data_IF_294435546361
#
_entry.id   IF_294435546361
#
_cell.length_a   1.000
_cell.length_b   1.000
_cell.length_c   1.000
_cell.angle_alpha   90.00
_cell.angle_beta   90.00
_cell.angle_gamma   90.00
#
_symmetry.space_group_name_H-M   'P 1'
#
loop_
_entity.id
_entity.type
_entity.pdbx_description
1 polymer ?
#
# COMPACT_ATOMS: atom_id res chain seq x y z
N UNK A 1 12.75 2.05 8.76
CA UNK A 1 14.08 1.79 8.62
C UNK A 1 14.13 0.47 7.39
N UNK A 2 15.18 0.75 6.84
CA UNK A 2 15.61 -0.79 5.69
C UNK A 2 16.57 -1.63 6.65
N UNK A 3 15.75 -2.69 6.45
CA UNK A 3 17.17 -3.96 7.42
C UNK A 3 18.12 -4.02 6.32
N UNK A 4 19.03 -5.09 6.80
CA UNK A 4 20.44 -5.76 6.21
C UNK A 4 19.97 -6.60 4.50
N UNK A 5 18.87 -7.58 5.16
CA UNK A 5 18.55 -8.34 3.94
C UNK A 5 17.08 -8.23 3.34
N UNK A 6 16.96 -6.46 2.64
CA UNK A 6 15.67 -6.01 2.47
C UNK A 6 16.92 -5.91 0.98
N UNK A 7 18.05 -5.56 1.21
CA UNK A 7 19.00 -5.55 -0.71
C UNK A 7 19.01 -7.09 -1.48
N UNK A 8 18.89 -7.91 -0.62
CA UNK A 8 18.35 -9.44 -1.01
C UNK A 8 17.67 -9.31 -2.26
N UNK A 9 17.68 -10.20 -3.82
CA UNK A 9 16.93 -10.56 -4.42
C UNK A 9 16.28 -11.65 -3.85
N UNK A 10 14.84 -11.08 -3.87
CA UNK A 10 13.80 -11.89 -3.20
C UNK A 10 13.34 -13.34 -4.46
N UNK A 11 13.66 -14.65 -3.93
CA UNK A 11 13.18 -15.67 -4.85
C UNK A 11 11.99 -15.46 -5.29
N UNK A 12 11.57 -16.54 -6.42
CA UNK A 12 10.32 -16.49 -6.85
C UNK A 12 9.32 -16.88 -5.56
N UNK A 13 9.27 -17.64 -5.00
CA UNK A 13 8.45 -18.60 -4.21
C UNK A 13 7.94 -17.30 -2.98
N UNK A 14 9.16 -16.33 -2.68
CA UNK A 14 9.27 -15.06 -1.70
C UNK A 14 8.29 -14.17 -2.07
N UNK A 15 8.32 -13.55 -4.23
CA UNK A 15 7.69 -12.89 -4.77
C UNK A 15 6.36 -12.75 -4.87
N UNK A 16 5.68 -14.44 -4.88
CA UNK A 16 4.45 -15.02 -4.74
C UNK A 16 4.03 -14.95 -3.76
N UNK A 17 4.92 -15.50 -2.60
CA UNK A 17 4.11 -14.91 -1.30
C UNK A 17 4.05 -13.17 -0.97
N UNK A 18 4.48 -12.58 -1.31
CA UNK A 18 4.47 -10.91 -1.14
C UNK A 18 2.86 -10.80 -1.42
N UNK A 19 2.73 -11.31 -2.92
CA UNK A 19 1.70 -10.62 -3.53
C UNK A 19 0.46 -11.69 -3.04
N UNK A 20 0.85 -12.61 -2.39
CA UNK A 20 -0.54 -13.60 -1.53
C UNK A 20 -0.86 -12.57 -0.40
N UNK A 21 0.11 -12.04 0.39
CA UNK A 21 0.15 -11.11 1.60
C UNK A 21 -0.60 -10.12 1.26
N UNK A 22 -0.30 -9.55 0.57
CA UNK A 22 -1.17 -8.00 0.06
C UNK A 22 -2.22 -8.53 -0.38
N UNK A 23 -2.91 -9.27 -1.27
CA UNK A 23 -4.49 -9.42 -1.47
C UNK A 23 -4.98 -10.12 -0.34
N UNK A 24 -4.26 -11.14 0.76
CA UNK A 24 -5.05 -11.14 2.18
C UNK A 24 -5.13 -9.55 3.11
N UNK A 25 -4.54 -8.58 3.00
CA UNK A 25 -4.00 -7.52 3.63
C UNK A 25 -5.57 -6.72 3.09
N UNK A 26 -5.49 -6.59 2.04
CA UNK A 26 -6.68 -5.84 0.76
C UNK A 26 -7.45 -6.56 0.99
N UNK A 27 -7.67 -7.94 1.27
CA UNK A 27 -9.31 -8.41 1.48
C UNK A 27 -9.78 -7.66 3.30
N UNK A 28 -9.33 -7.49 3.88
CA UNK A 28 -8.76 -7.56 5.35
C UNK A 28 -9.43 -6.10 5.19
N UNK A 29 -8.63 -5.61 4.81
CA UNK A 29 -9.38 -3.50 4.52
C UNK A 29 -10.79 -3.42 3.97
N UNK A 30 -10.81 -4.18 3.05
CA UNK A 30 -11.99 -4.31 2.24
C UNK A 30 -13.39 -4.26 3.29
N UNK A 31 -13.08 -5.76 4.04
CA UNK A 31 -14.12 -6.01 5.11
C UNK A 31 -13.99 -5.15 6.09
N UNK A 32 -13.25 -4.15 6.57
CA UNK A 32 -13.29 -3.34 7.37
C UNK A 32 -13.85 -2.49 6.94
N UNK A 33 -13.97 -1.34 6.06
CA UNK A 33 -14.64 -0.18 5.22
C UNK A 33 -15.90 -0.88 4.88
N UNK A 34 -16.15 -1.85 4.71
CA UNK A 34 -17.66 -2.42 4.54
C UNK A 34 -18.32 -2.34 6.06
N UNK A 35 -17.68 -2.79 7.02
CA UNK A 35 -18.31 -3.05 8.10
C UNK A 35 -18.72 -1.85 8.82
N UNK A 36 -17.56 -0.50 8.37
CA UNK A 36 -17.75 0.49 8.80
C UNK A 36 -18.48 1.86 7.41
N UNK A 37 -18.80 1.33 6.40
CA UNK A 37 -20.14 2.03 5.90
C UNK A 37 -20.92 2.51 6.67
N UNK A 38 -21.26 3.72 6.32
CA UNK A 38 -22.46 4.49 6.66
C UNK A 38 -22.76 4.82 8.75
N UNK A 39 -21.02 4.39 9.58
CA UNK A 39 -20.83 4.43 10.35
C UNK A 39 -19.89 6.07 11.19
N UNK A 40 -20.01 6.32 11.91
CA UNK A 40 -19.27 7.07 12.25
C UNK A 40 -17.35 6.58 13.01
N UNK A 41 -16.29 6.96 13.03
CA UNK A 41 -15.46 6.52 13.40
C UNK A 41 -14.89 7.20 14.45
N UNK A 42 -14.64 7.03 16.08
CA UNK A 42 -14.30 7.52 17.38
C UNK A 42 -12.97 8.36 17.17
N UNK A 43 -13.48 9.49 17.38
CA UNK A 43 -12.22 10.13 17.75
C UNK A 43 -11.12 10.63 19.00
N UNK A 44 -10.04 10.69 18.44
CA UNK A 44 -9.07 10.78 20.06
C UNK A 44 -9.28 12.33 21.09
N UNK A 45 -8.55 11.74 21.94
CA UNK A 45 -9.28 12.77 23.04
C UNK A 45 -9.15 13.68 22.64
N UNK A 46 -8.24 14.70 21.53
CA UNK A 46 -8.24 15.98 21.45
C UNK A 46 -9.27 15.98 19.99
N UNK A 47 -10.21 15.52 19.56
CA UNK A 47 -10.85 15.44 18.61
C UNK A 47 -10.20 15.44 17.32
N UNK A 48 -8.96 14.27 17.25
CA UNK A 48 -8.26 13.75 16.23
C UNK A 48 -8.53 12.74 15.57
N UNK A 49 -7.59 12.58 14.24
CA UNK A 49 -8.56 11.21 13.88
C UNK A 49 -9.22 11.25 12.53
N UNK A 50 -8.79 10.91 11.04
CA UNK A 50 -9.51 10.91 9.57
C UNK A 50 -11.09 10.02 10.04
N UNK A 51 -11.95 10.71 9.26
CA UNK A 51 -12.88 10.11 9.09
C UNK A 51 -12.80 8.59 7.73
N UNK A 52 -13.63 8.01 7.76
CA UNK A 52 -13.24 6.32 6.88
C UNK A 52 -13.14 7.19 5.21
N UNK A 53 -13.43 7.97 4.83
CA UNK A 53 -13.30 8.85 3.26
C UNK A 53 -11.93 9.27 3.40
N UNK A 54 -11.28 9.80 4.49
CA UNK A 54 -9.86 10.19 4.73
C UNK A 54 -8.92 9.47 5.06
N UNK A 55 -9.15 8.10 5.51
CA UNK A 55 -8.40 7.22 5.52
C UNK A 55 -8.54 6.74 4.50
N UNK A 56 -9.15 6.06 3.66
CA UNK A 56 -9.45 5.69 1.73
C UNK A 56 -8.59 6.87 0.81
N UNK A 57 -8.65 8.02 0.81
CA UNK A 57 -7.68 9.09 0.58
C UNK A 57 -6.14 8.73 0.46
N UNK A 58 -6.03 8.44 1.73
CA UNK A 58 -4.53 8.61 2.39
C UNK A 58 -3.94 7.31 1.72
N UNK A 59 -4.61 5.81 2.30
CA UNK A 59 -4.56 4.66 1.81
C UNK A 59 -4.04 4.75 0.04
N UNK A 60 -5.00 5.76 -0.42
CA UNK A 60 -4.74 5.42 -2.00
C UNK A 60 -3.54 6.05 -2.33
N UNK A 61 -3.38 7.41 -1.67
CA UNK A 61 -2.17 8.33 -2.22
C UNK A 61 -0.75 8.07 -1.46
N UNK A 62 -0.36 6.70 0.06
CA UNK A 62 0.44 6.32 0.19
C UNK A 62 1.18 5.24 -0.43
N UNK A 63 -0.26 4.68 -1.29
CA UNK A 63 0.70 3.61 -2.01
C UNK A 63 0.99 3.40 -3.05
N UNK A 64 0.51 4.97 -3.74
CA UNK A 64 0.51 5.21 -5.09
C UNK A 64 2.32 6.05 -4.97
N UNK A 65 2.55 6.81 -3.89
CA UNK A 65 3.87 6.88 -3.18
C UNK A 65 4.65 5.74 -3.22
N UNK A 66 4.42 4.98 -2.80
CA UNK A 66 5.17 3.49 -2.39
C UNK A 66 6.02 3.05 -3.58
N UNK A 67 4.61 3.22 -4.47
CA UNK A 67 5.07 2.56 -5.95
C UNK A 67 6.39 3.41 -6.50
N UNK A 68 6.11 4.41 -6.65
CA UNK A 68 7.23 5.91 -7.05
C UNK A 68 8.33 5.72 -6.13
N UNK A 69 8.18 5.40 -5.16
CA UNK A 69 9.58 4.82 -4.25
C UNK A 69 9.89 4.04 -3.88
N UNK A 70 9.38 2.30 -4.34
CA UNK A 70 10.09 1.26 -5.55
C UNK A 70 10.68 1.66 -7.12
N UNK A 71 10.27 2.35 -7.48
CA UNK A 71 10.72 3.06 -9.12
C UNK A 71 9.80 2.86 -10.23
N UNK A 72 8.47 2.14 -9.65
CA UNK A 72 7.26 1.88 -10.53
C UNK A 72 6.11 3.03 -10.70
N UNK A 73 6.39 4.05 -12.08
CA UNK A 73 6.05 5.34 -11.45
C UNK A 73 4.53 4.61 -12.75
N UNK A 74 3.62 5.08 -11.41
CA UNK A 74 2.33 5.48 -12.41
C UNK A 74 1.39 6.50 -12.51
N UNK A 75 0.85 6.66 -13.38
CA UNK A 75 -0.16 8.08 -13.58
C UNK A 75 -1.88 7.32 -13.82
N UNK A 76 -2.38 7.37 -11.96
CA UNK A 76 -4.04 7.32 -12.53
C UNK A 76 -4.62 8.06 -13.22
N UNK A 77 -5.50 7.92 -13.53
CA UNK A 77 -6.60 8.58 -14.27
C UNK A 77 -6.76 10.07 -13.56
N UNK A 78 -7.34 10.91 -13.84
CA UNK A 78 -7.50 12.29 -12.68
C UNK A 78 -8.82 12.38 -12.29
N UNK A 79 -9.91 11.38 -13.24
CA UNK A 79 -11.34 11.35 -13.26
C UNK A 79 -12.26 10.22 -12.55
N UNK A 80 -11.22 9.19 -11.68
CA UNK A 80 -11.62 8.04 -11.58
C UNK A 80 -12.60 8.21 -9.85
N UNK A 81 -13.53 7.12 -10.11
CA UNK A 81 -14.17 7.11 -8.08
C UNK A 81 -12.68 6.31 -8.00
N UNK A 82 -12.95 6.59 -6.23
CA UNK A 82 -12.10 5.76 -5.24
C UNK A 82 -12.43 4.08 -5.35
N UNK A 83 -13.28 3.51 -5.38
CA UNK A 83 -13.13 2.19 -5.65
C UNK A 83 -12.52 1.46 -7.12
N UNK A 84 -12.42 2.28 -8.27
CA UNK A 84 -11.64 2.41 -9.60
C UNK A 84 -9.91 2.60 -9.30
N UNK A 85 -9.79 3.57 -8.71
CA UNK A 85 -9.00 4.17 -8.11
C UNK A 85 -8.12 2.96 -7.34
N UNK A 86 -8.73 2.57 -6.01
CA UNK A 86 -8.15 1.07 -5.51
C UNK A 86 -8.26 -0.21 -6.76
N UNK A 87 -8.57 -0.51 -7.22
CA UNK A 87 -8.41 -1.50 -8.39
C UNK A 87 -7.35 -1.30 -9.02
N UNK A 88 -7.34 -0.21 -9.77
CA UNK A 88 -6.12 0.07 -10.29
C UNK A 88 -4.64 0.27 -9.97
N UNK A 89 -4.84 0.82 -8.50
CA UNK A 89 -3.09 0.75 -7.72
C UNK A 89 -2.84 -0.44 -7.44
N UNK A 90 -3.82 -1.19 -6.88
CA UNK A 90 -3.75 -3.15 -6.53
C UNK A 90 -3.14 -3.68 -7.27
N UNK A 91 -3.65 -3.87 -8.76
CA UNK A 91 -3.17 -4.18 -9.90
C UNK A 91 -1.52 -3.76 -10.04
N UNK A 92 -1.36 -2.42 -9.86
CA UNK A 92 -0.30 -1.86 -10.26
C UNK A 92 1.06 -2.02 -9.53
N UNK A 93 0.25 -2.48 -8.03
CA UNK A 93 1.47 -2.66 -6.93
C UNK A 93 1.79 -4.59 -7.62
N UNK A 94 0.78 -5.32 -7.52
CA UNK A 94 1.29 -6.18 -8.00
C UNK A 94 2.90 -6.51 -9.42
N UNK A 95 2.11 -5.75 -10.35
CA UNK A 95 3.06 -5.70 -11.41
C UNK A 95 4.34 -4.71 -10.81
N UNK A 96 3.88 -3.96 -10.07
CA UNK A 96 5.29 -3.10 -9.53
C UNK A 96 6.30 -4.13 -8.86
N UNK A 97 5.63 -5.48 -8.23
CA UNK A 97 6.88 -6.67 -7.86
C UNK A 97 7.02 -7.18 -8.32
N UNK A 98 6.00 -7.76 -10.05
CA UNK A 98 6.78 -8.52 -10.57
C UNK A 98 8.12 -7.59 -11.46
N UNK A 99 8.11 -6.51 -11.72
CA UNK A 99 8.72 -5.76 -12.41
C UNK A 99 10.12 -5.36 -11.23
N UNK A 100 10.31 -5.49 -10.39
CA UNK A 100 11.13 -5.66 -9.46
C UNK A 100 11.82 -6.94 -9.11
N UNK A 101 10.96 -7.90 -8.96
CA UNK A 101 11.64 -8.92 -9.32
C UNK A 101 12.04 -9.04 -10.19
N UNK A 102 11.87 -9.03 -11.83
CA UNK A 102 12.92 -9.09 -12.93
C UNK A 102 13.62 -8.35 -13.27
N UNK A 103 14.24 -7.24 -11.96
CA UNK A 103 15.33 -6.39 -12.35
C UNK A 103 15.46 -5.14 -13.53
N UNK A 104 13.65 -5.28 -13.46
CA UNK A 104 13.40 -3.97 -14.54
C UNK A 104 13.14 -2.72 -14.07
N UNK A 105 13.66 -2.50 -12.72
CA UNK A 105 12.88 -1.18 -11.90
C UNK A 105 14.87 -0.36 -11.76
N UNK A 106 14.69 0.49 -11.79
CA UNK A 106 16.30 1.41 -11.65
C UNK A 106 16.24 1.44 -9.64
N UNK A 107 17.54 1.29 -9.40
CA UNK A 107 17.78 1.22 -8.54
C UNK A 107 18.23 2.63 -7.63
N UNK A 108 17.94 3.73 -8.71
CA UNK A 108 18.66 5.21 -7.90
C UNK A 108 17.56 6.27 -8.92
N UNK A 109 16.50 6.66 -8.28
CA UNK A 109 16.01 7.73 -8.73
C UNK A 109 16.59 8.46 -9.91
N UNK A 110 16.10 9.27 -10.80
CA UNK A 110 16.77 10.92 -11.65
C UNK A 110 17.51 11.99 -10.59
N UNK A 111 17.19 12.11 -9.09
CA UNK A 111 17.54 13.03 -8.79
C UNK A 111 19.13 12.56 -7.56
N UNK A 112 19.09 11.28 -7.94
CA UNK A 112 20.15 10.44 -7.08
C UNK A 112 19.80 9.55 -5.76
N UNK A 113 18.16 9.83 -5.24
CA UNK A 113 17.71 9.38 -4.40
C UNK A 113 17.53 7.73 -4.56
N UNK A 114 18.53 6.49 -3.86
CA UNK A 114 17.78 5.63 -3.48
C UNK A 114 16.48 5.12 -3.62
N UNK A 115 16.14 4.27 -4.55
CA UNK A 115 14.84 3.23 -4.36
C UNK A 115 14.57 2.60 -3.47
N UNK A 116 13.48 1.49 -3.03
CA UNK A 116 13.31 1.07 -2.13
C UNK A 116 13.56 -0.63 -2.91
N UNK A 117 14.29 -1.08 -2.25
CA UNK A 117 13.91 -2.72 -2.24
C UNK A 117 12.51 -3.07 -2.45
N UNK A 118 12.78 -4.55 -3.05
CA UNK A 118 11.25 -4.58 -3.26
C UNK A 118 10.74 -5.70 -1.70
N UNK A 119 11.81 -6.06 -0.92
CA UNK A 119 11.66 -6.68 0.49
C UNK A 119 11.43 -5.76 1.40
N UNK A 120 12.13 -4.50 1.64
CA UNK A 120 11.17 -3.18 2.24
C UNK A 120 10.23 -3.08 1.83
N UNK A 121 9.46 -2.70 0.27
CA UNK A 121 8.68 -2.59 0.00
C UNK A 121 7.03 -3.42 0.23
N UNK A 122 7.71 -4.59 -0.08
CA UNK A 122 6.76 -5.42 0.02
C UNK A 122 6.21 -5.12 1.78
N UNK A 123 7.30 -5.25 2.30
CA UNK A 123 6.91 -5.12 4.05
C UNK A 123 6.30 -3.62 4.40
N UNK A 124 6.59 -2.84 4.05
CA UNK A 124 6.46 -1.61 4.37
C UNK A 124 4.42 -1.53 3.73
N UNK A 125 4.41 -1.32 2.74
CA UNK A 125 3.33 -1.00 1.97
C UNK A 125 2.18 -1.89 2.77
N UNK A 126 2.00 -4.15 3.16
CA UNK A 126 1.91 -4.24 3.59
C UNK A 126 0.92 -4.27 5.13
N UNK A 127 2.42 -3.86 5.63
CA UNK A 127 2.03 -3.21 6.90
C UNK A 127 1.19 -1.96 7.35
N UNK A 128 1.76 -1.41 6.51
CA UNK A 128 0.55 -0.05 6.33
C UNK A 128 -0.60 -0.09 6.09
N UNK A 129 -1.19 -0.83 5.05
CA UNK A 129 -2.65 -1.38 4.97
C UNK A 129 -3.19 -1.95 5.90
N UNK A 130 -2.54 -3.10 6.96
CA UNK A 130 -2.91 -3.69 7.55
C UNK A 130 -3.60 -2.90 8.92
N UNK A 131 -2.08 -1.77 9.14
CA UNK A 131 -2.12 -0.56 10.36
C UNK A 131 -3.66 0.08 10.21
N UNK A 132 -3.74 0.68 8.90
CA UNK A 132 -5.56 1.21 8.70
C UNK A 132 -6.37 0.37 8.57
N UNK A 133 -6.54 -0.88 8.69
CA UNK A 133 -7.46 -1.87 8.65
C UNK A 133 -7.77 -2.08 10.25
N UNK A 134 -6.98 -1.90 11.17
CA UNK A 134 -7.08 -1.75 12.60
C UNK A 134 -7.37 -0.68 13.01
N UNK A 135 -6.78 0.32 12.40
CA UNK A 135 -7.44 1.81 12.89
C UNK A 135 -8.81 2.04 13.00
N UNK A 136 -9.25 1.47 11.38
CA UNK A 136 -10.96 1.29 10.67
C UNK A 136 -11.84 0.57 12.63
N UNK A 137 -11.15 -1.19 12.56
CA UNK A 137 -12.09 -1.71 13.09
C UNK A 137 -11.89 -1.49 14.92
N UNK A 138 -10.81 -0.49 15.16
CA UNK A 138 -11.26 -0.66 16.49
C UNK A 138 -11.74 1.31 16.67
N UNK A 139 -11.73 1.97 15.85
CA UNK A 139 -12.90 2.97 15.79
C UNK A 139 -14.14 3.28 15.58
N UNK A 140 -14.96 2.42 14.80
CA UNK A 140 -15.82 1.70 14.35
C UNK A 140 -16.95 1.87 15.53
N UNK A 141 -17.74 2.47 15.68
CA UNK A 141 -19.06 2.97 16.62
C UNK A 141 -20.47 2.83 16.12
#
# INVERSE_FOLDING_TARGET
>A
MSIRGDQDQPSPEEVERYKRVFQAAWMAFDRAVKAAEGRQLRKGPRGGGRELAGILEHVAGADLSYLSSLGWKVKPSSNVDLPEQFDFIRSEILKGIDAAAGGQLPAVGPKGGKKWPLRFFARYATWHVVDHTWEIEDRIL
#
